data_IF_048342398384
#
_entry.id   IF_048342398384
#
_cell.length_a   1.000
_cell.length_b   1.000
_cell.length_c   1.000
_cell.angle_alpha   90.00
_cell.angle_beta   90.00
_cell.angle_gamma   90.00
#
_symmetry.space_group_name_H-M   'P 1'
#
loop_
_entity.id
_entity.type
_entity.pdbx_description
1 polymer ?
#
# COMPACT_ATOMS: atom_id res chain seq x y z
N UNK A 1 -27.22 -22.05 -1.57
CA UNK A 1 -25.49 -22.54 -1.94
C UNK A 1 -25.07 -23.73 -0.86
N UNK A 2 -24.94 -24.73 -1.38
CA UNK A 2 -24.67 -25.61 -0.03
C UNK A 2 -23.00 -25.38 -0.38
N UNK A 3 -22.86 -25.52 1.27
CA UNK A 3 -21.37 -25.49 1.92
C UNK A 3 -20.57 -26.44 1.32
N UNK A 4 -19.40 -26.17 0.72
CA UNK A 4 -18.69 -27.29 0.55
C UNK A 4 -17.75 -27.87 1.08
N UNK A 5 -17.99 -28.81 2.20
CA UNK A 5 -17.56 -28.89 3.45
C UNK A 5 -15.60 -28.83 3.44
N UNK A 6 -14.92 -29.08 2.45
CA UNK A 6 -13.64 -28.96 1.94
C UNK A 6 -13.39 -27.65 1.71
N UNK A 7 -13.77 -26.89 2.08
CA UNK A 7 -13.61 -25.00 1.15
C UNK A 7 -12.59 -24.62 2.60
N UNK A 8 -11.57 -24.41 1.73
CA UNK A 8 -10.14 -23.49 2.44
C UNK A 8 -10.84 -22.48 2.73
N UNK A 9 -10.85 -21.98 4.23
CA UNK A 9 -11.29 -20.58 4.60
C UNK A 9 -10.11 -19.29 5.37
N UNK A 10 -10.52 -18.68 4.68
CA UNK A 10 -9.64 -17.34 5.51
C UNK A 10 -10.26 -16.02 5.50
N UNK A 11 -10.11 -15.63 6.93
CA UNK A 11 -10.63 -14.08 7.63
C UNK A 11 -8.98 -13.31 7.41
N UNK A 12 -9.41 -12.45 6.35
CA UNK A 12 -8.37 -11.16 6.72
C UNK A 12 -9.03 -10.04 7.21
N UNK A 13 -7.97 -9.33 7.97
CA UNK A 13 -8.79 -7.96 9.16
C UNK A 13 -7.47 -7.27 8.48
N UNK A 14 -7.90 -6.40 8.03
CA UNK A 14 -7.43 -5.21 6.74
C UNK A 14 -7.94 -3.64 7.04
N UNK A 15 -9.13 -3.33 7.94
CA UNK A 15 -9.42 -2.36 8.07
C UNK A 15 -8.71 -1.31 8.42
N UNK A 16 -9.68 0.13 8.78
CA UNK A 16 -8.95 1.31 9.16
C UNK A 16 -8.06 2.00 8.61
N UNK A 17 -7.45 1.89 7.51
CA UNK A 17 -6.92 2.79 6.81
C UNK A 17 -6.49 2.04 5.45
N UNK A 18 -6.15 2.70 4.44
CA UNK A 18 -5.92 2.49 2.82
C UNK A 18 -4.44 1.39 3.05
N UNK A 19 -3.65 1.68 3.93
CA UNK A 19 -2.40 1.05 4.05
C UNK A 19 -2.26 -0.39 4.77
N UNK A 20 -3.83 -0.78 5.18
CA UNK A 20 -3.71 -1.93 6.09
C UNK A 20 -4.45 -3.30 4.52
N UNK A 21 -5.40 -2.00 4.27
CA UNK A 21 -6.82 -2.74 3.51
C UNK A 21 -6.05 -2.98 1.72
N UNK A 22 -5.70 -2.02 1.11
CA UNK A 22 -4.81 -2.68 -0.16
C UNK A 22 -4.30 -3.66 -0.23
N UNK A 23 -2.93 -3.92 1.11
CA UNK A 23 -2.06 -5.05 0.88
C UNK A 23 -3.11 -6.56 1.16
N UNK A 24 -4.31 -6.47 2.12
CA UNK A 24 -5.34 -7.61 2.80
C UNK A 24 -6.33 -7.89 1.24
N UNK A 25 -6.51 -6.95 0.41
CA UNK A 25 -7.39 -7.32 -0.88
C UNK A 25 -6.34 -8.16 -1.72
N UNK A 26 -4.75 -7.70 -2.19
CA UNK A 26 -4.08 -8.60 -2.68
C UNK A 26 -4.00 -9.59 -2.28
N UNK A 27 -3.57 -9.77 -0.68
CA UNK A 27 -3.48 -11.45 -0.47
C UNK A 27 -4.93 -12.16 -0.33
N UNK A 28 -6.23 -11.04 -0.49
CA UNK A 28 -7.16 -12.23 -0.98
C UNK A 28 -7.90 -12.48 -2.32
N UNK A 29 -7.75 -11.21 -2.85
CA UNK A 29 -7.95 -11.55 -4.32
C UNK A 29 -6.97 -12.98 -4.74
N UNK A 30 -5.96 -13.38 -4.14
CA UNK A 30 -4.98 -14.08 -4.86
C UNK A 30 -5.77 -15.72 -4.09
N UNK A 31 -6.00 -15.66 -2.79
CA UNK A 31 -6.72 -16.50 -2.40
C UNK A 31 -8.07 -17.04 -2.78
N UNK A 32 -8.92 -15.42 -3.34
CA UNK A 32 -10.26 -16.15 -4.16
C UNK A 32 -9.77 -16.74 -5.39
N UNK A 33 -8.72 -16.38 -6.08
CA UNK A 33 -7.80 -17.04 -7.55
C UNK A 33 -7.62 -18.44 -7.28
N UNK A 34 -7.42 -18.96 -5.99
CA UNK A 34 -7.21 -19.89 -5.42
C UNK A 34 -8.29 -21.38 -5.29
N UNK A 35 -9.48 -20.40 -5.36
CA UNK A 35 -10.79 -21.37 -4.76
C UNK A 35 -10.99 -21.29 -3.46
N UNK A 36 -10.03 -20.53 -2.72
CA UNK A 36 -10.72 -19.73 -1.25
C UNK A 36 -11.89 -19.25 -0.40
N UNK A 37 -12.48 -19.74 0.36
CA UNK A 37 -13.38 -18.84 0.95
C UNK A 37 -12.82 -17.71 1.43
N UNK A 38 -13.24 -16.39 1.07
CA UNK A 38 -12.31 -15.49 2.03
C UNK A 38 -13.43 -14.08 2.41
N UNK A 39 -13.35 -13.92 3.73
CA UNK A 39 -14.06 -12.74 4.61
C UNK A 39 -13.02 -12.30 4.82
N UNK A 40 -13.51 -10.42 4.36
CA UNK A 40 -12.55 -9.52 4.96
C UNK A 40 -13.43 -8.81 5.93
N UNK A 41 -12.41 -8.24 7.11
CA UNK A 41 -13.08 -7.79 8.06
C UNK A 41 -12.45 -6.31 8.29
N UNK A 42 -13.38 -5.47 8.00
CA UNK A 42 -12.73 -4.17 7.67
C UNK A 42 -13.48 -3.10 8.72
N UNK A 43 -13.20 -1.70 8.80
CA UNK A 43 -13.63 -0.76 9.66
C UNK A 43 -15.12 -0.06 8.97
N UNK A 44 -16.13 0.81 9.69
CA UNK A 44 -16.99 1.03 9.15
C UNK A 44 -16.11 2.56 8.49
N UNK A 45 -14.93 2.96 8.34
CA UNK A 45 -14.57 4.15 7.52
C UNK A 45 -15.25 4.44 6.37
N UNK A 46 -15.07 5.38 5.71
CA UNK A 46 -15.50 5.38 4.10
C UNK A 46 -14.44 4.95 2.93
N UNK A 47 -13.57 5.37 3.78
CA UNK A 47 -12.05 4.56 3.22
C UNK A 47 -11.82 3.23 2.81
N UNK A 48 -12.51 2.48 3.68
CA UNK A 48 -12.65 1.03 3.56
C UNK A 48 -13.69 0.56 2.88
N UNK A 49 -14.94 0.88 2.76
CA UNK A 49 -16.16 0.76 2.77
C UNK A 49 -15.95 1.25 1.19
N UNK A 50 -15.16 2.22 0.37
CA UNK A 50 -15.03 2.75 -0.82
C UNK A 50 -14.38 1.82 -1.47
N UNK A 51 -13.28 0.93 -1.25
CA UNK A 51 -12.03 0.26 -1.52
C UNK A 51 -12.74 -1.24 -1.49
N UNK A 52 -13.92 -1.46 -0.46
CA UNK A 52 -14.49 -2.54 -0.57
C UNK A 52 -14.93 -3.15 -1.85
N UNK A 53 -15.26 -2.11 -2.61
CA UNK A 53 -16.01 -2.09 -3.82
C UNK A 53 -15.27 -3.12 -4.78
N UNK A 54 -14.21 -2.98 -4.92
CA UNK A 54 -13.53 -4.02 -5.75
C UNK A 54 -13.37 -5.63 -5.07
N UNK A 55 -13.89 -6.12 -3.93
CA UNK A 55 -13.64 -7.08 -3.16
C UNK A 55 -14.40 -8.01 -4.38
N UNK A 56 -13.60 -8.39 -5.27
CA UNK A 56 -14.93 -9.22 -5.99
C UNK A 56 -14.74 -10.78 -5.44
N UNK A 57 -15.61 -11.32 -5.20
CA UNK A 57 -15.76 -13.20 -5.01
C UNK A 57 -15.15 -12.73 -3.51
N UNK A 58 -15.34 -12.26 -2.83
CA UNK A 58 -14.98 -11.80 -1.36
C UNK A 58 -16.28 -11.53 -0.17
N UNK A 59 -16.47 -12.21 1.01
CA UNK A 59 -17.01 -11.46 1.88
C UNK A 59 -16.85 -10.56 2.74
N UNK A 60 -17.74 -9.59 2.66
CA UNK A 60 -17.22 -8.43 3.02
C UNK A 60 -17.86 -8.07 4.90
N UNK A 61 -17.21 -8.21 5.50
CA UNK A 61 -17.96 -8.28 7.22
C UNK A 61 -17.29 -6.52 7.66
N UNK A 62 -18.35 -5.59 8.35
CA UNK A 62 -17.64 -4.50 8.70
C UNK A 62 -17.70 -4.14 10.34
N UNK A 63 -16.78 -4.36 11.03
CA UNK A 63 -16.46 -4.13 12.67
C UNK A 63 -16.84 -2.83 13.23
N UNK A 64 -17.42 -2.96 14.28
CA UNK A 64 -17.80 -1.48 14.73
C UNK A 64 -16.45 -1.21 15.58
N UNK A 65 -15.35 -1.14 15.26
CA UNK A 65 -13.83 -1.19 15.61
C UNK A 65 -14.07 0.89 15.69
N UNK A 66 -13.36 1.18 16.65
CA UNK A 66 -12.70 2.56 16.33
C UNK A 66 -11.12 2.41 16.97
N UNK A 67 -10.35 3.54 16.48
CA UNK A 67 -9.12 4.18 17.06
C UNK A 67 -9.51 4.32 18.49
N UNK A 68 -8.31 4.14 19.15
CA UNK A 68 -7.68 4.21 20.81
C UNK A 68 -7.58 5.79 19.92
N UNK A 69 -8.61 6.44 20.44
CA UNK A 69 -8.36 7.95 20.47
C UNK A 69 -8.77 8.87 21.70
N UNK A 70 -8.46 8.11 22.50
CA UNK A 70 -8.44 8.63 24.04
C UNK A 70 -10.05 8.89 25.12
N UNK A 71 -10.55 8.19 24.29
CA UNK A 71 -12.08 7.82 24.61
C UNK A 71 -12.13 6.15 24.94
N UNK A 72 -11.15 5.63 25.92
CA UNK A 72 -11.38 4.06 26.25
C UNK A 72 -12.56 3.52 26.93
N UNK A 73 -14.04 4.23 27.17
CA UNK A 73 -14.92 3.17 27.55
C UNK A 73 -15.87 2.93 26.13
N UNK A 74 -15.36 3.91 25.11
CA UNK A 74 -16.36 3.53 23.69
C UNK A 74 -14.98 3.12 23.01
N UNK A 75 -14.18 2.66 23.34
CA UNK A 75 -12.93 1.96 22.51
C UNK A 75 -13.12 0.14 23.11
N UNK A 76 -13.77 0.39 24.56
CA UNK A 76 -13.57 -1.14 25.12
C UNK A 76 -15.08 -1.70 24.99
N UNK A 77 -16.15 -1.08 24.14
CA UNK A 77 -17.26 -1.39 23.96
C UNK A 77 -17.53 -1.35 22.62
N UNK A 78 -16.46 -1.49 21.98
CA UNK A 78 -16.09 -1.59 20.19
C UNK A 78 -15.23 -2.86 20.37
N UNK A 79 -14.52 -2.95 21.43
CA UNK A 79 -13.67 -4.45 21.00
C UNK A 79 -14.84 -5.24 21.30
N UNK A 80 -15.25 -5.27 22.69
CA UNK A 80 -15.95 -6.22 22.83
C UNK A 80 -17.11 -6.82 22.00
N UNK A 81 -17.60 -5.49 21.50
CA UNK A 81 -18.79 -6.10 19.99
C UNK A 81 -18.09 -6.44 19.24
N UNK A 82 -17.00 -5.78 18.64
CA UNK A 82 -16.37 -6.60 17.57
C UNK A 82 -15.76 -7.82 17.78
N UNK A 83 -15.56 -8.87 19.03
CA UNK A 83 -14.92 -9.72 19.18
C UNK A 83 -16.43 -10.32 19.39
N UNK A 84 -17.72 -10.42 20.24
CA UNK A 84 -18.59 -10.55 19.77
C UNK A 84 -19.25 -11.30 18.87
N UNK A 85 -19.03 -10.31 17.65
CA UNK A 85 -19.08 -10.58 15.85
C UNK A 85 -18.66 -11.47 15.44
N UNK A 86 -17.38 -11.26 15.61
CA UNK A 86 -16.28 -12.43 15.13
C UNK A 86 -16.56 -13.66 15.38
N UNK A 87 -16.69 -14.11 16.66
CA UNK A 87 -17.22 -15.37 17.28
C UNK A 87 -17.88 -15.87 17.15
N UNK A 88 -19.49 -15.16 17.01
CA UNK A 88 -20.65 -15.59 15.86
C UNK A 88 -20.15 -16.10 14.52
N UNK A 89 -19.40 -14.70 13.53
CA UNK A 89 -18.94 -15.42 12.40
C UNK A 89 -18.08 -16.72 12.52
N UNK A 90 -16.89 -16.51 13.27
CA UNK A 90 -16.64 -17.48 13.51
C UNK A 90 -17.16 -19.05 13.80
N UNK A 91 -17.92 -19.17 14.62
CA UNK A 91 -18.80 -20.16 14.64
C UNK A 91 -19.47 -20.67 13.68
N UNK A 92 -20.11 -19.41 13.22
CA UNK A 92 -21.12 -20.09 12.02
C UNK A 92 -20.33 -20.63 10.63
N UNK A 93 -19.25 -19.83 9.89
CA UNK A 93 -18.20 -20.00 9.34
C UNK A 93 -16.73 -20.43 10.03
N UNK A 94 -16.36 -21.16 10.65
CA UNK A 94 -14.97 -21.47 11.11
C UNK A 94 -14.00 -21.45 10.00
N UNK A 95 -13.06 -20.03 9.89
CA UNK A 95 -11.65 -19.73 9.42
C UNK A 95 -10.61 -20.91 9.61
N UNK A 96 -9.93 -21.20 8.55
CA UNK A 96 -8.58 -22.36 9.10
C UNK A 96 -7.59 -21.43 9.38
N UNK A 97 -7.50 -19.68 8.87
CA UNK A 97 -6.58 -19.26 8.98
C UNK A 97 -7.57 -17.49 9.19
N UNK A 98 -6.56 -16.64 10.11
CA UNK A 98 -6.57 -15.02 10.56
C UNK A 98 -5.46 -14.82 10.13
N UNK A 99 -5.70 -13.73 9.22
CA UNK A 99 -4.26 -12.74 8.69
C UNK A 99 -4.56 -11.13 9.17
N UNK A 100 -4.05 -11.02 10.05
CA UNK A 100 -4.42 -9.67 10.74
C UNK A 100 -2.78 -7.97 9.93
N UNK A 101 -3.42 -7.32 8.94
CA UNK A 101 -2.45 -6.49 8.61
C UNK A 101 -2.48 -5.29 9.57
N UNK A 102 -2.35 -5.35 10.19
CA UNK A 102 -2.46 -4.41 11.74
C UNK A 102 -3.56 -3.74 12.13
N UNK A 103 -3.13 -2.52 12.75
CA UNK A 103 -4.05 -1.35 13.51
C UNK A 103 -5.07 -1.82 14.50
N UNK A 104 -6.32 -1.02 14.40
CA UNK A 104 -7.29 -1.26 15.44
C UNK A 104 -8.12 -2.69 14.91
N UNK A 105 -8.31 -2.64 14.32
CA UNK A 105 -9.67 -4.08 13.95
C UNK A 105 -8.68 -5.40 14.14
N UNK A 106 -7.60 -5.58 14.00
CA UNK A 106 -6.84 -6.49 14.26
C UNK A 106 -7.18 -7.36 15.59
N UNK A 107 -7.48 -7.10 16.39
CA UNK A 107 -6.91 -7.35 17.88
C UNK A 107 -8.27 -8.73 17.68
N UNK A 108 -10.22 -7.58 17.93
CA UNK A 108 -10.80 -9.02 17.67
C UNK A 108 -10.82 -10.34 16.81
N UNK A 109 -10.35 -9.66 15.99
CA UNK A 109 -10.20 -11.26 15.23
C UNK A 109 -9.47 -12.23 14.87
N UNK A 110 -8.08 -11.90 15.49
CA UNK A 110 -6.86 -13.14 16.21
C UNK A 110 -7.43 -13.37 17.23
N UNK A 111 -8.35 -13.22 18.53
CA UNK A 111 -8.73 -13.63 19.54
C UNK A 111 -9.72 -14.47 19.17
N UNK A 112 -10.38 -14.22 18.78
CA UNK A 112 -11.43 -15.05 17.98
C UNK A 112 -11.30 -16.09 17.14
N UNK A 113 -10.34 -16.03 16.16
CA UNK A 113 -9.81 -16.96 15.89
C UNK A 113 -8.70 -17.97 16.28
N UNK A 114 -8.37 -17.02 17.74
CA UNK A 114 -7.31 -18.22 18.40
C UNK A 114 -7.98 -19.07 19.51
N UNK A 115 -9.30 -18.76 19.73
CA UNK A 115 -10.59 -19.21 20.35
C UNK A 115 -10.64 -20.71 20.11
N UNK A 116 -11.06 -20.56 18.70
CA UNK A 116 -11.37 -21.80 17.77
C UNK A 116 -10.18 -22.66 17.03
N UNK A 117 -8.90 -22.20 17.23
CA UNK A 117 -8.03 -23.08 16.87
C UNK A 117 -7.40 -22.91 15.60
N UNK A 118 -7.89 -21.94 15.05
CA UNK A 118 -7.33 -20.75 13.54
C UNK A 118 -5.87 -21.00 14.10
N UNK A 119 -5.29 -20.90 12.82
CA UNK A 119 -3.93 -20.34 12.38
C UNK A 119 -3.75 -18.89 12.73
N UNK A 120 -3.04 -17.98 12.96
CA UNK A 120 -2.62 -16.99 13.37
C UNK A 120 -1.50 -16.56 12.47
N UNK A 121 -2.17 -15.44 11.47
CA UNK A 121 -0.82 -14.74 10.93
C UNK A 121 -0.91 -13.47 11.07
N UNK A 122 0.09 -12.59 11.30
CA UNK A 122 0.14 -10.74 11.21
C UNK A 122 0.65 -10.04 10.45
N UNK A 123 0.69 -9.37 9.77
CA UNK A 123 1.45 -8.30 8.69
C UNK A 123 1.82 -7.13 9.42
N UNK A 124 3.17 -6.52 9.56
CA UNK A 124 3.95 -5.38 9.62
C UNK A 124 4.19 -4.84 8.16
N UNK A 125 3.43 -3.66 8.24
CA UNK A 125 3.89 -2.50 6.93
C UNK A 125 5.08 -1.64 7.47
N UNK A 126 5.49 -1.21 8.75
CA UNK A 126 6.34 -0.19 9.01
C UNK A 126 7.63 -0.85 9.66
N UNK A 127 8.52 0.12 9.72
CA UNK A 127 9.92 -0.03 10.06
C UNK A 127 9.54 0.13 11.80
N UNK A 128 8.68 0.35 12.39
CA UNK A 128 8.66 0.35 13.35
C UNK A 128 7.17 -0.06 13.67
N UNK A 129 6.93 -1.47 14.28
CA UNK A 129 5.93 -2.38 14.36
C UNK A 129 4.51 -1.03 15.46
N UNK A 130 3.75 -2.04 14.92
CA UNK A 130 2.28 -0.68 15.44
C UNK A 130 1.97 -1.65 16.78
N UNK A 131 1.19 -0.81 17.36
CA UNK A 131 0.82 -1.24 18.86
C UNK A 131 -0.01 -2.79 18.97
N UNK A 132 -0.92 -3.24 17.89
CA UNK A 132 -1.73 -4.03 17.74
C UNK A 132 -0.67 -5.12 17.38
N UNK A 133 0.54 -5.14 16.48
CA UNK A 133 1.52 -5.96 16.13
C UNK A 133 2.35 -6.52 17.42
N UNK A 134 2.25 -5.26 17.95
CA UNK A 134 3.30 -5.82 19.23
C UNK A 134 3.00 -6.90 20.32
N UNK A 135 1.48 -6.08 19.78
CA UNK A 135 0.40 -6.70 21.30
C UNK A 135 -0.16 -8.19 20.81
N UNK A 136 -0.31 -8.61 19.65
CA UNK A 136 -0.65 -9.76 18.97
C UNK A 136 0.10 -10.85 18.31
N UNK A 137 1.38 -10.36 18.48
CA UNK A 137 2.71 -11.29 17.96
C UNK A 137 2.97 -12.59 19.08
N UNK A 138 2.55 -12.41 19.83
CA UNK A 138 2.81 -13.79 21.02
C UNK A 138 1.76 -14.81 20.41
N UNK A 139 0.43 -14.33 20.09
CA UNK A 139 -0.41 -15.39 19.94
C UNK A 139 -0.61 -15.89 18.07
N UNK A 140 0.58 -15.22 17.44
CA UNK A 140 0.82 -15.44 15.88
C UNK A 140 1.86 -16.54 15.55
N UNK A 141 1.40 -17.74 14.55
CA UNK A 141 2.14 -18.51 14.34
C UNK A 141 3.45 -18.52 13.17
N UNK A 142 3.00 -17.07 12.76
CA UNK A 142 4.10 -16.79 12.09
C UNK A 142 3.87 -14.93 11.92
N UNK A 143 4.88 -14.06 11.98
CA UNK A 143 4.53 -12.53 12.06
C UNK A 143 5.93 -12.29 10.58
N UNK A 144 5.04 -11.80 9.62
CA UNK A 144 5.30 -11.07 7.86
C UNK A 144 5.65 -9.24 8.59
N UNK A 145 6.91 -8.85 8.08
CA UNK A 145 7.28 -7.90 7.50
C UNK A 145 7.96 -7.28 6.63
N UNK A 146 6.79 -6.01 6.24
CA UNK A 146 7.86 -5.54 5.03
C UNK A 146 9.25 -5.10 5.37
N UNK A 147 9.50 -4.48 6.11
CA UNK A 147 11.07 -4.21 6.70
C UNK A 147 11.63 -5.25 7.78
N UNK A 148 13.09 -5.43 7.37
CA UNK A 148 13.64 -6.14 8.35
C UNK A 148 14.01 -5.47 9.68
N UNK A 149 14.23 -4.30 9.22
CA UNK A 149 14.07 -3.68 10.59
C UNK A 149 13.01 -3.48 11.85
N UNK A 150 12.11 -3.97 11.28
CA UNK A 150 10.87 -4.15 12.44
C UNK A 150 11.00 -5.24 12.96
N UNK A 151 11.84 -6.31 12.55
CA UNK A 151 12.10 -8.13 13.29
C UNK A 151 12.56 -7.69 15.11
N UNK A 152 13.95 -7.32 15.11
CA UNK A 152 13.76 -6.83 16.73
C UNK A 152 13.20 -6.32 17.56
N UNK A 153 12.53 -5.99 16.71
CA UNK A 153 11.21 -4.90 17.30
C UNK A 153 9.47 -5.84 18.13
N UNK A 154 9.44 -6.70 17.32
CA UNK A 154 8.41 -7.24 17.53
C UNK A 154 8.56 -9.04 18.70
N UNK A 155 7.92 -9.28 19.46
CA UNK A 155 7.79 -10.43 20.44
C UNK A 155 7.51 -11.61 19.94
N UNK A 156 7.94 -12.54 18.50
CA UNK A 156 7.55 -13.55 18.19
C UNK A 156 8.67 -14.52 17.76
N UNK A 157 8.88 -15.74 17.66
CA UNK A 157 9.98 -16.57 17.42
C UNK A 157 10.07 -16.72 15.98
N UNK A 158 8.85 -16.69 15.19
CA UNK A 158 8.67 -17.00 13.96
C UNK A 158 8.64 -15.44 13.19
N UNK A 159 9.68 -14.83 12.78
CA UNK A 159 9.06 -13.40 11.98
C UNK A 159 10.45 -13.54 10.38
N UNK A 160 9.40 -13.16 9.73
CA UNK A 160 10.03 -13.34 8.32
C UNK A 160 9.50 -11.81 7.45
N UNK A 161 10.59 -11.60 6.74
CA UNK A 161 11.12 -10.39 5.78
C UNK A 161 10.22 -10.65 4.66
N UNK A 162 8.99 -11.02 4.03
CA UNK A 162 8.32 -10.86 2.90
C UNK A 162 8.14 -9.82 1.70
N UNK A 163 7.99 -8.50 2.82
CA UNK A 163 7.48 -7.48 1.70
C UNK A 163 6.21 -7.20 2.62
N UNK A 164 5.74 -6.31 1.68
CA UNK A 164 4.10 -5.70 2.20
C UNK A 164 3.62 -5.83 0.57
N UNK A 165 2.56 -7.41 0.61
CA UNK A 165 1.84 -7.42 -0.78
C UNK A 165 1.05 -6.20 -1.41
N UNK A 166 1.12 -6.46 -2.12
CA UNK A 166 0.56 -5.05 -3.50
C UNK A 166 -0.31 -5.56 -4.03
N UNK A 167 -1.14 -5.05 -5.04
CA UNK A 167 -2.33 -5.41 -5.91
C UNK A 167 -1.67 -5.91 -7.03
N UNK A 168 -2.22 -7.22 -7.80
CA UNK A 168 -1.35 -7.84 -8.88
C UNK A 168 -1.31 -6.60 -10.69
N UNK A 169 -2.19 -5.65 -9.92
CA UNK A 169 -2.43 -5.20 -11.08
C UNK A 169 -1.24 -4.04 -11.33
N UNK A 170 -0.17 -4.28 -10.31
CA UNK A 170 1.10 -3.43 -10.32
C UNK A 170 1.89 -3.88 -10.90
N UNK A 171 2.35 -4.46 -11.74
CA UNK A 171 3.07 -4.99 -12.66
C UNK A 171 3.77 -4.30 -13.33
N UNK A 172 5.05 -3.86 -13.78
CA UNK A 172 5.90 -3.58 -14.95
C UNK A 172 4.94 -3.51 -16.23
N UNK A 173 4.69 -1.75 -16.17
CA UNK A 173 4.24 -1.60 -17.56
C UNK A 173 5.16 -0.61 -19.03
N UNK A 174 5.06 -1.00 -20.02
CA UNK A 174 5.86 -0.33 -21.00
C UNK A 174 5.70 1.34 -20.64
N UNK A 175 6.15 2.27 -20.47
CA UNK A 175 5.89 3.57 -20.18
C UNK A 175 5.48 4.37 -21.16
N UNK A 176 5.83 3.77 -22.42
CA UNK A 176 4.78 4.79 -23.58
C UNK A 176 3.30 4.43 -23.55
N UNK A 177 2.92 2.97 -23.30
CA UNK A 177 1.49 2.96 -23.27
C UNK A 177 1.11 3.37 -21.68
N UNK A 178 1.82 3.61 -20.82
CA UNK A 178 1.21 4.34 -19.32
C UNK A 178 1.37 5.66 -19.96
N UNK A 179 2.17 6.13 -20.26
CA UNK A 179 1.85 7.55 -20.81
C UNK A 179 1.02 7.91 -21.40
N UNK A 180 0.94 7.32 -22.58
CA UNK A 180 -0.45 7.58 -23.57
C UNK A 180 -1.75 6.96 -23.19
N UNK A 181 -1.78 6.36 -21.66
CA UNK A 181 -3.26 6.02 -21.52
C UNK A 181 -3.48 7.41 -20.68
N UNK A 182 -2.25 8.18 -20.24
CA UNK A 182 -2.52 9.39 -19.44
C UNK A 182 -2.83 10.50 -20.06
N UNK A 183 -2.14 10.67 -21.35
CA UNK A 183 -2.51 11.71 -22.69
C UNK A 183 -1.02 12.31 -22.60
N UNK A 184 -0.03 11.94 -21.89
CA UNK A 184 1.33 12.28 -21.60
C UNK A 184 2.40 12.05 -23.09
N UNK A 185 3.01 12.43 -23.34
CA UNK A 185 3.79 12.46 -24.43
C UNK A 185 4.73 10.99 -23.99
N UNK A 186 4.97 10.07 -24.79
CA UNK A 186 5.48 8.98 -24.36
C UNK A 186 7.10 9.34 -24.06
N UNK A 187 7.68 10.00 -24.84
CA UNK A 187 9.20 10.42 -24.76
C UNK A 187 9.45 10.72 -23.74
N UNK A 188 8.99 11.87 -23.20
CA UNK A 188 9.21 13.37 -22.28
C UNK A 188 9.48 12.17 -20.93
N UNK A 189 10.34 13.03 -20.03
CA UNK A 189 10.01 12.56 -18.39
C UNK A 189 9.16 12.77 -18.04
N UNK A 190 8.75 12.21 -17.11
CA UNK A 190 7.53 12.67 -16.02
C UNK A 190 7.82 12.22 -14.59
N UNK A 191 7.48 13.29 -13.64
CA UNK A 191 7.65 13.05 -12.06
C UNK A 191 5.93 13.01 -11.92
N UNK A 192 6.11 11.82 -10.83
CA UNK A 192 4.88 11.98 -9.84
C UNK A 192 4.99 11.86 -8.56
N UNK A 193 3.82 12.97 -8.86
CA UNK A 193 3.72 13.92 -7.16
C UNK A 193 2.45 13.08 -6.87
N UNK A 194 2.93 12.99 -5.35
CA UNK A 194 2.13 12.48 -4.61
C UNK A 194 1.64 12.79 -2.55
N UNK A 195 0.60 12.71 -1.83
CA UNK A 195 0.47 12.53 -0.75
C UNK A 195 0.34 12.13 -0.01
N UNK A 196 0.05 10.61 -0.59
CA UNK A 196 -0.88 9.36 -0.43
C UNK A 196 -2.30 9.98 -0.26
N UNK A 197 -3.24 9.06 0.24
CA UNK A 197 -4.70 9.15 -0.05
C UNK A 197 -5.60 10.27 0.65
N UNK A 198 -4.56 11.12 1.78
CA UNK A 198 -5.44 12.12 2.10
C UNK A 198 -4.08 13.80 1.16
N UNK A 199 -4.27 13.33 0.39
CA UNK A 199 -3.10 14.76 -0.26
C UNK A 199 -1.92 14.77 0.67
N UNK A 200 -0.87 16.00 0.24
CA UNK A 200 -0.16 16.81 0.81
C UNK A 200 -0.10 17.89 0.62
N UNK A 201 -0.38 18.67 1.12
CA UNK A 201 -0.61 20.24 0.84
C UNK A 201 0.52 21.06 1.34
N UNK A 202 1.74 20.56 2.05
CA UNK A 202 3.32 20.74 2.06
C UNK A 202 4.19 20.28 0.85
N UNK A 203 4.06 19.35 0.35
CA UNK A 203 4.27 19.11 -1.18
C UNK A 203 3.88 19.74 -2.32
N UNK A 204 2.53 19.82 -2.38
CA UNK A 204 1.50 20.52 -3.27
C UNK A 204 2.34 22.32 -3.86
N UNK A 205 2.07 22.76 -2.50
CA UNK A 205 2.43 23.91 -2.31
C UNK A 205 4.52 24.34 -2.75
N UNK A 206 5.21 23.27 -2.31
CA UNK A 206 6.29 23.39 -2.34
C UNK A 206 6.55 23.51 -3.98
N UNK A 207 5.75 22.54 -4.77
CA UNK A 207 6.05 21.88 -6.27
C UNK A 207 5.78 23.14 -6.92
N UNK A 208 4.24 23.47 -6.43
CA UNK A 208 3.99 24.69 -7.45
C UNK A 208 4.70 26.24 -7.21
N UNK A 209 5.16 26.45 -5.93
CA UNK A 209 6.07 27.54 -5.74
C UNK A 209 7.53 27.47 -6.90
N UNK A 210 8.02 25.91 -7.53
CA UNK A 210 8.82 25.86 -7.73
C UNK A 210 8.87 25.58 -9.08
N UNK A 211 7.55 25.92 -9.92
CA UNK A 211 7.09 25.12 -11.54
C UNK A 211 7.42 26.15 -11.98
N UNK A 212 7.85 27.44 -12.29
CA UNK A 212 8.49 28.87 -13.01
C UNK A 212 9.80 28.65 -13.11
N UNK A 213 10.42 27.83 -12.33
CA UNK A 213 12.00 27.86 -12.53
C UNK A 213 11.96 26.34 -12.68
N UNK A 214 11.24 24.97 -12.69
CA UNK A 214 11.36 23.57 -13.18
C UNK A 214 10.86 23.97 -14.84
N UNK A 215 10.40 25.05 -15.50
CA UNK A 215 9.94 25.03 -16.26
C UNK A 215 10.88 25.39 -17.58
N UNK A 216 11.79 26.59 -17.18
CA UNK A 216 13.07 26.89 -17.24
C UNK A 216 14.00 25.82 -17.47
N UNK A 217 14.30 25.19 -16.45
CA UNK A 217 15.33 24.32 -16.24
C UNK A 217 15.01 22.83 -16.80
N UNK A 218 13.54 22.26 -16.91
CA UNK A 218 13.36 21.23 -16.85
C UNK A 218 12.32 21.14 -18.48
N UNK A 219 12.40 21.68 -19.42
CA UNK A 219 11.10 22.66 -20.30
C UNK A 219 10.45 21.13 -20.76
N UNK A 220 11.09 19.64 -20.85
CA UNK A 220 10.60 18.28 -21.37
C UNK A 220 9.73 17.51 -20.10
N UNK A 221 9.99 18.29 -18.91
CA UNK A 221 9.44 17.74 -18.03
C UNK A 221 7.53 17.75 -17.82
N UNK A 222 7.16 16.60 -17.54
CA UNK A 222 5.64 16.63 -17.88
C UNK A 222 5.32 15.96 -16.15
N UNK A 223 4.39 16.21 -15.96
CA UNK A 223 3.96 16.16 -14.02
C UNK A 223 2.49 14.85 -13.97
N UNK A 224 2.43 13.92 -13.26
CA UNK A 224 1.08 13.34 -12.78
C UNK A 224 1.18 13.95 -11.36
N UNK A 225 0.11 14.90 -10.81
CA UNK A 225 0.20 15.50 -9.67
C UNK A 225 -0.98 15.19 -8.92
N UNK A 226 -1.40 13.61 -7.85
CA UNK A 226 -2.47 13.50 -6.66
C UNK A 226 -2.30 14.44 -5.94
N UNK A 227 -3.18 15.57 -5.86
CA UNK A 227 -3.25 16.84 -5.02
C UNK A 227 -3.56 16.43 -3.38
N UNK A 228 -4.75 15.09 -3.37
CA UNK A 228 -5.92 14.98 -2.71
C UNK A 228 -7.21 15.88 -3.35
N UNK A 229 -7.90 16.09 -2.31
CA UNK A 229 -9.19 16.43 -3.02
C UNK A 229 -9.25 18.12 -2.57
N UNK A 230 -8.46 18.67 -1.44
CA UNK A 230 -8.21 20.08 -1.39
C UNK A 230 -7.81 20.79 -2.34
N UNK A 231 -7.36 20.79 -3.21
CA UNK A 231 -5.94 21.19 -3.76
C UNK A 231 -6.02 21.23 -5.26
N UNK A 232 -6.82 20.76 -5.85
CA UNK A 232 -6.82 20.10 -7.43
C UNK A 232 -6.80 21.39 -8.61
N UNK A 233 -7.72 22.01 -8.39
CA UNK A 233 -8.09 23.65 -9.24
C UNK A 233 -6.94 24.61 -9.09
N UNK A 234 -6.36 25.11 -7.63
CA UNK A 234 -5.39 25.72 -7.97
C UNK A 234 -4.15 25.00 -8.05
N UNK A 235 -4.22 23.59 -7.98
CA UNK A 235 -2.33 22.96 -8.64
C UNK A 235 -2.68 23.17 -10.21
N UNK A 236 -3.94 22.92 -10.59
CA UNK A 236 -4.19 22.87 -12.14
C UNK A 236 -3.64 24.12 -13.08
N UNK A 237 -4.69 25.28 -12.32
CA UNK A 237 -4.13 26.28 -13.17
C UNK A 237 -3.00 26.65 -12.59
N UNK A 238 -1.82 26.46 -11.81
CA UNK A 238 -0.16 26.84 -11.78
C UNK A 238 0.49 26.37 -12.83
N UNK A 239 -0.30 24.68 -13.39
CA UNK A 239 0.49 24.28 -14.67
C UNK A 239 -0.22 25.25 -15.81
N UNK A 240 -1.08 25.29 -16.11
CA UNK A 240 -1.82 25.55 -17.16
C UNK A 240 -1.18 27.30 -17.30
N UNK A 241 -0.86 27.95 -16.39
CA UNK A 241 -0.41 29.53 -16.62
C UNK A 241 1.03 28.93 -16.72
N UNK A 242 2.00 28.37 -16.84
CA UNK A 242 3.03 28.39 -17.63
C UNK A 242 3.08 27.14 -19.08
N UNK A 243 2.12 26.94 -19.25
CA UNK A 243 2.02 25.76 -20.39
C UNK A 243 2.65 24.33 -19.97
N UNK A 244 2.30 23.74 -19.28
CA UNK A 244 3.38 22.79 -18.11
C UNK A 244 2.37 21.71 -18.66
N UNK A 245 2.86 20.46 -19.13
CA UNK A 245 2.05 18.97 -19.19
C UNK A 245 1.78 18.65 -18.02
N UNK A 246 0.49 18.61 -17.66
CA UNK A 246 -0.02 17.78 -16.32
C UNK A 246 -1.19 17.21 -16.46
N UNK A 247 -1.27 15.61 -16.02
CA UNK A 247 -2.27 15.56 -15.09
C UNK A 247 -2.77 15.56 -13.93
N UNK A 248 -3.32 16.17 -13.35
CA UNK A 248 -3.98 16.88 -12.19
C UNK A 248 -5.35 16.37 -12.03
N UNK A 249 -5.11 15.35 -10.56
CA UNK A 249 -6.20 14.56 -10.00
C UNK A 249 -6.14 14.79 -8.53
N UNK A 250 -7.07 14.55 -8.21
CA UNK A 250 -7.32 14.73 -6.58
C UNK A 250 -7.04 13.26 -6.05
N UNK A 251 -7.26 12.29 -6.86
CA UNK A 251 -6.73 10.89 -6.35
C UNK A 251 -6.67 10.38 -8.06
N UNK A 252 -6.16 8.77 -8.36
CA UNK A 252 -6.20 7.95 -8.88
C UNK A 252 -6.62 6.47 -8.85
N UNK A 253 -7.76 5.50 -9.38
CA UNK A 253 -8.07 4.35 -9.02
C UNK A 253 -6.95 3.78 -9.99
N UNK A 254 -6.47 3.84 -11.27
CA UNK A 254 -5.55 3.10 -12.15
C UNK A 254 -4.41 3.72 -11.52
N UNK A 255 -3.55 3.50 -10.78
CA UNK A 255 -2.17 4.13 -10.09
C UNK A 255 -1.39 2.92 -11.01
N UNK A 256 -1.62 1.78 -11.17
CA UNK A 256 -0.34 1.12 -12.69
C UNK A 256 -0.01 2.21 -13.52
N UNK A 257 -1.05 2.97 -14.23
CA UNK A 257 -0.51 3.59 -15.42
C UNK A 257 0.19 4.61 -14.49
N UNK A 258 0.44 5.41 -13.77
CA UNK A 258 0.83 6.64 -13.04
C UNK A 258 2.20 6.27 -12.16
N UNK A 259 2.06 4.98 -11.85
CA UNK A 259 3.48 4.83 -11.70
C UNK A 259 4.24 3.94 -12.27
N UNK A 260 3.70 3.40 -13.46
CA UNK A 260 4.42 2.82 -14.56
C UNK A 260 4.64 3.98 -15.19
N UNK A 261 4.02 5.11 -15.92
CA UNK A 261 4.57 6.43 -16.54
C UNK A 261 5.31 7.39 -16.25
N UNK A 262 5.52 7.26 -15.14
CA UNK A 262 6.85 7.69 -13.68
C UNK A 262 8.16 7.56 -13.83
N UNK A 263 9.11 8.57 -14.06
CA UNK A 263 10.68 8.28 -13.72
C UNK A 263 11.46 8.50 -12.51
N UNK A 264 10.26 9.32 -12.03
CA UNK A 264 10.21 9.71 -10.59
C UNK A 264 9.49 10.02 -9.86
N UNK A 265 9.44 9.70 -7.88
CA UNK A 265 8.48 9.78 -7.68
C UNK A 265 8.70 10.76 -6.58
N UNK A 266 7.79 12.24 -6.30
CA UNK A 266 8.03 12.97 -5.15
C UNK A 266 6.93 12.88 -4.45
N UNK A 267 6.77 11.78 -2.98
CA UNK A 267 5.84 11.53 -2.15
C UNK A 267 6.32 11.10 -0.54
N UNK A 268 5.17 11.34 -0.20
CA UNK A 268 5.49 10.81 1.37
C UNK A 268 6.01 9.63 1.40
N UNK A 269 6.62 8.78 2.75
CA UNK A 269 6.96 7.58 2.61
C UNK A 269 6.30 6.62 3.71
N UNK A 270 4.73 6.76 3.37
CA UNK A 270 4.25 5.73 3.62
C UNK A 270 4.78 4.26 3.33
N UNK A 271 4.04 2.97 4.36
CA UNK A 271 4.79 1.82 3.88
C UNK A 271 4.13 1.18 2.29
N UNK A 272 2.94 1.31 1.89
CA UNK A 272 1.80 0.65 0.87
C UNK A 272 3.03 1.82 -0.71
N UNK A 273 2.88 3.19 -0.52
CA UNK A 273 3.69 3.49 -1.50
C UNK A 273 4.87 3.37 -1.84
N UNK A 274 5.56 2.91 -0.79
CA UNK A 274 6.83 2.47 -0.61
C UNK A 274 6.95 1.22 -1.49
N UNK A 275 6.10 0.41 -0.86
CA UNK A 275 6.29 -0.79 -1.53
C UNK A 275 5.56 -0.80 -3.09
N UNK A 276 4.59 -0.37 -3.41
CA UNK A 276 4.00 0.28 -4.78
C UNK A 276 5.32 0.64 -5.35
N UNK A 277 6.39 1.37 -4.99
CA UNK A 277 7.53 2.09 -5.73
C UNK A 277 8.40 0.88 -6.09
N UNK A 278 8.74 0.09 -5.04
CA UNK A 278 9.26 -1.04 -5.33
C UNK A 278 8.82 -2.27 -6.28
N UNK A 279 7.64 -2.54 -6.30
CA UNK A 279 6.99 -3.38 -7.32
C UNK A 279 7.35 -2.41 -8.75
N UNK A 280 7.48 -1.27 -9.17
CA UNK A 280 7.04 -0.60 -10.39
C UNK A 280 8.38 0.01 -10.32
N UNK A 281 9.92 -0.06 -9.66
CA UNK A 281 10.99 -0.28 -9.12
C UNK A 281 11.15 1.52 -10.02
N UNK A 282 10.16 2.03 -9.16
CA UNK A 282 10.34 3.99 -9.39
C UNK A 282 11.50 4.56 -7.95
N UNK A 283 12.43 5.06 -8.87
CA UNK A 283 12.79 5.56 -7.97
C UNK A 283 11.92 6.94 -6.95
N UNK A 284 12.26 7.32 -5.80
CA UNK A 284 11.72 8.68 -4.90
C UNK A 284 12.85 9.85 -4.25
N UNK A 285 12.11 10.67 -4.46
CA UNK A 285 12.09 11.99 -3.18
C UNK A 285 11.00 11.63 -2.52
N UNK A 286 11.80 11.63 -1.23
CA UNK A 286 11.35 11.18 0.57
C UNK A 286 10.44 12.49 0.74
N UNK A 287 9.40 12.79 1.45
CA UNK A 287 9.07 13.73 2.40
C UNK A 287 8.32 13.09 3.41
N UNK A 288 8.69 12.52 4.72
CA UNK A 288 8.53 11.98 5.58
C UNK A 288 7.24 12.88 6.32
N UNK A 289 6.07 12.31 6.76
CA UNK A 289 4.83 12.82 7.68
C UNK A 289 5.55 13.76 8.59
N UNK A 290 5.34 14.76 9.07
CA UNK A 290 6.13 15.15 10.46
C UNK A 290 5.47 14.96 11.72
N UNK A 291 4.68 14.24 11.81
CA UNK A 291 3.66 13.78 12.45
C UNK A 291 3.20 11.99 12.92
N UNK A 292 4.03 11.46 11.96
CA UNK A 292 3.78 10.03 11.86
C UNK A 292 4.38 9.63 13.58
N UNK A 293 3.08 8.75 13.78
CA UNK A 293 3.53 7.75 14.99
C UNK A 293 4.88 7.51 15.18
N UNK A 294 5.32 7.45 16.42
CA UNK A 294 6.73 7.28 16.38
C UNK A 294 7.85 7.21 15.31
N UNK A 295 7.54 8.40 14.21
CA UNK A 295 7.88 8.74 13.17
C UNK A 295 9.01 7.60 12.10
N UNK A 296 7.57 6.61 12.55
CA UNK A 296 8.04 5.43 11.38
C UNK A 296 7.81 5.90 10.04
N UNK A 297 7.51 7.09 9.30
CA UNK A 297 7.70 7.42 7.62
C UNK A 297 8.87 7.72 7.61
N UNK A 298 10.18 8.09 8.77
CA UNK A 298 11.33 8.32 8.11
C UNK A 298 12.17 7.02 8.50
N UNK A 299 11.84 6.15 9.46
CA UNK A 299 12.75 5.07 9.33
C UNK A 299 12.37 4.30 7.99
N UNK A 300 11.18 4.60 7.75
CA UNK A 300 10.52 3.39 6.41
C UNK A 300 11.19 4.53 5.22
N UNK A 301 11.55 5.68 5.25
CA UNK A 301 12.08 6.21 3.90
C UNK A 301 13.73 5.93 4.15
N UNK A 302 14.10 6.10 5.33
CA UNK A 302 15.57 5.66 5.72
C UNK A 302 16.33 4.11 4.85
N UNK A 303 15.17 2.77 5.47
CA UNK A 303 15.25 1.66 4.54
C UNK A 303 15.36 1.87 2.96
N UNK A 304 15.07 2.68 2.38
CA UNK A 304 15.19 2.86 0.64
C UNK A 304 16.25 3.55 0.65
N UNK A 305 16.85 4.79 1.33
CA UNK A 305 18.00 5.75 1.11
C UNK A 305 19.29 4.97 1.80
N UNK A 306 18.82 4.12 2.42
CA UNK A 306 20.36 2.77 3.06
C UNK A 306 20.70 2.05 1.59
N UNK A 307 19.79 2.00 0.99
CA UNK A 307 20.58 0.85 -0.11
C UNK A 307 20.25 2.20 -1.95
N UNK A 308 20.03 3.07 -1.84
CA UNK A 308 20.69 4.32 -3.02
C UNK A 308 19.10 4.13 -3.78
N UNK A 309 18.31 3.81 -3.37
CA UNK A 309 16.77 3.70 -3.98
C UNK A 309 15.88 5.03 -3.91
N UNK A 310 16.64 5.60 -3.11
CA UNK A 310 15.42 7.23 -2.68
C UNK A 310 16.46 8.24 -2.28
N UNK A 311 15.80 9.68 -2.15
CA UNK A 311 16.52 10.23 -1.33
C UNK A 311 15.60 10.73 -0.56
N UNK A 312 15.44 11.48 0.74
CA UNK A 312 14.61 11.55 1.83
C UNK A 312 15.51 13.06 2.47
N UNK A 313 14.08 14.09 2.66
CA UNK A 313 14.54 15.31 3.36
C UNK A 313 12.97 15.43 3.96
N UNK A 314 13.45 16.38 5.21
CA UNK A 314 12.62 16.64 6.72
C UNK A 314 11.76 17.51 5.49
N UNK A 315 10.20 18.02 6.16
CA UNK A 315 9.39 18.81 5.53
C UNK A 315 9.90 20.16 5.87
N UNK A 316 10.41 20.54 7.01
CA UNK A 316 10.97 21.55 7.30
C UNK A 316 11.98 22.19 6.19
N UNK A 317 13.23 21.25 5.55
CA UNK A 317 13.70 21.71 4.14
C UNK A 317 13.26 21.57 2.87
N UNK A 318 11.60 21.06 2.74
CA UNK A 318 11.60 21.12 1.43
C UNK A 318 11.17 22.98 1.17
N UNK A 319 11.77 23.40 0.14
CA UNK A 319 11.79 24.23 -0.41
C UNK A 319 11.82 24.55 -2.03
N UNK A 320 10.99 25.39 -3.01
CA UNK A 320 11.10 25.74 -3.81
C UNK A 320 12.59 25.45 -4.62
N UNK A 321 13.36 25.80 -3.85
CA UNK A 321 15.09 25.84 -4.54
C UNK A 321 15.25 24.25 -3.79
N UNK A 322 15.44 23.95 -2.98
CA UNK A 322 15.85 22.26 -2.91
C UNK A 322 14.92 21.41 -4.23
N UNK A 323 13.84 21.39 -4.13
CA UNK A 323 13.41 20.73 -5.18
C UNK A 323 13.70 20.96 -7.16
N UNK A 324 13.75 22.49 -7.22
CA UNK A 324 14.58 22.67 -8.46
C UNK A 324 15.91 22.43 -8.21
N UNK A 325 16.72 22.16 -7.54
CA UNK A 325 18.20 21.31 -7.08
C UNK A 325 17.73 20.27 -7.72
N UNK A 326 17.31 19.39 -6.57
CA UNK A 326 17.22 17.81 -6.76
C UNK A 326 16.50 17.80 -8.03
N UNK A 327 15.38 17.86 -8.49
CA UNK A 327 14.75 17.22 -9.87
C UNK A 327 16.15 17.67 -10.99
N UNK A 328 16.23 19.00 -11.25
CA UNK A 328 17.30 18.76 -11.73
C UNK A 328 18.60 18.37 -12.06
N UNK A 329 19.19 17.91 -10.93
CA UNK A 329 20.53 16.78 -10.98
C UNK A 329 19.89 15.37 -11.27
N UNK A 330 18.68 14.91 -10.68
CA UNK A 330 18.36 13.49 -11.07
C UNK A 330 18.08 13.40 -12.59
N UNK A 331 17.45 14.43 -12.88
CA UNK A 331 16.58 14.62 -14.52
C UNK A 331 17.61 14.46 -15.63
N UNK A 332 18.88 15.41 -15.03
CA UNK A 332 19.24 15.73 -15.31
C UNK A 332 20.83 14.62 -15.67
N UNK A 333 20.42 13.18 -15.31
CA UNK A 333 21.44 12.16 -14.73
C UNK A 333 20.58 10.72 -15.15
N UNK A 334 20.33 10.32 -16.49
CA UNK A 334 19.61 9.12 -16.73
C UNK A 334 20.42 7.95 -16.10
N UNK A 335 21.36 7.73 -15.96
CA UNK A 335 22.04 6.93 -15.51
C UNK A 335 22.00 7.10 -13.64
N UNK A 336 21.53 7.92 -12.92
CA UNK A 336 21.50 8.06 -11.54
C UNK A 336 20.30 7.08 -11.94
N UNK A 337 18.89 7.66 -12.34
CA UNK A 337 17.87 7.49 -12.06
C UNK A 337 17.64 5.84 -12.41
N UNK A 338 18.50 5.11 -13.05
CA UNK A 338 18.62 3.85 -13.24
C UNK A 338 19.06 3.26 -12.49
N UNK A 339 19.77 3.89 -11.52
CA UNK A 339 20.81 3.53 -10.65
C UNK A 339 19.90 3.11 -9.01
N UNK A 340 19.09 4.23 -9.55
CA UNK A 340 17.98 4.33 -8.01
C UNK A 340 17.06 3.05 -8.50
N UNK A 341 16.47 2.97 -10.00
CA UNK A 341 15.85 1.64 -10.28
C UNK A 341 15.63 0.92 -9.33
N UNK A 342 16.81 0.15 -10.58
CA UNK A 342 17.86 -0.84 -10.17
C UNK A 342 17.95 -1.13 -8.10
N UNK A 343 18.27 -0.41 -7.33
CA UNK A 343 18.20 -0.86 -5.61
C UNK A 343 16.49 -0.94 -5.48
N UNK A 344 15.71 -0.37 -6.31
CA UNK A 344 14.11 -0.90 -5.59
C UNK A 344 14.05 -2.37 -5.96
N UNK A 345 14.68 -2.54 -6.64
CA UNK A 345 14.52 -4.15 -6.97
C UNK A 345 15.08 -5.38 -5.58
N UNK A 346 15.74 -4.55 -4.38
CA UNK A 346 15.86 -5.83 -3.34
C UNK A 346 15.43 -5.36 -2.80
N UNK A 347 13.67 -5.16 -2.31
CA UNK A 347 12.92 -5.20 -1.35
C UNK A 347 11.63 -5.92 -1.91
N UNK A 348 11.88 -6.52 -3.31
CA UNK A 348 11.50 -7.85 -3.44
C UNK A 348 9.37 -7.62 -3.48
N UNK A 349 9.08 -6.29 -3.46
CA UNK A 349 7.02 -6.70 -2.88
C UNK A 349 6.82 -6.79 -3.80
N UNK A 350 7.24 -7.02 -5.39
CA UNK A 350 6.44 -7.45 -6.38
C UNK A 350 5.85 -8.78 -6.08
N UNK A 351 6.63 -9.60 -5.28
CA UNK A 351 7.02 -11.25 -4.88
C UNK A 351 6.17 -11.38 -3.71
N UNK A 352 5.56 -10.08 -2.99
CA UNK A 352 5.06 -10.22 -1.20
C UNK A 352 3.97 -10.78 -1.59
N UNK A 353 3.06 -10.36 -2.52
CA UNK A 353 1.60 -11.10 -1.95
C UNK A 353 1.89 -12.87 -2.44
N UNK A 354 2.72 -13.18 -3.08
CA UNK A 354 2.93 -14.84 -3.63
C UNK A 354 3.67 -15.48 -2.33
N UNK A 355 4.45 -14.68 -1.53
CA UNK A 355 5.33 -15.66 -0.39
C UNK A 355 4.46 -15.50 0.48
N UNK A 356 3.28 -14.32 0.85
CA UNK A 356 2.58 -14.52 1.69
C UNK A 356 1.15 -15.56 1.85
N UNK A 357 0.66 -15.59 0.65
CA UNK A 357 0.38 -16.75 0.52
C UNK A 357 0.60 -18.07 0.55
N UNK A 358 1.57 -18.62 -0.31
CA UNK A 358 2.31 -19.58 -0.21
C UNK A 358 2.61 -20.12 1.56
N UNK A 359 3.29 -19.24 2.47
CA UNK A 359 3.18 -19.26 3.95
C UNK A 359 2.56 -20.23 4.63
N UNK A 360 1.29 -19.01 3.83
CA UNK A 360 0.02 -19.25 5.11
C UNK A 360 -0.42 -20.48 4.22
N UNK A 361 -0.59 -20.91 3.02
CA UNK A 361 -0.82 -22.09 2.96
C UNK A 361 0.08 -23.28 3.05
N UNK A 362 1.15 -23.43 3.26
CA UNK A 362 1.94 -24.31 3.78
C UNK A 362 1.64 -24.58 5.47
N UNK A 363 1.54 -23.35 6.01
CA UNK A 363 1.46 -23.31 7.58
C UNK A 363 -0.49 -23.80 7.99
N UNK A 364 -1.04 -23.81 6.83
CA UNK A 364 -2.40 -24.64 7.00
C UNK A 364 -2.48 -26.18 6.33
N UNK A 365 -1.66 -26.60 5.68
CA UNK A 365 -1.38 -27.80 5.14
C UNK A 365 -2.39 -27.63 3.65
N UNK A 366 -2.68 -26.72 3.19
CA UNK A 366 -3.29 -26.78 1.60
C UNK A 366 -2.71 -27.06 0.44
N UNK A 367 -1.50 -28.09 0.79
CA UNK A 367 -0.67 -28.04 -0.40
C UNK A 367 -0.43 -28.79 -1.89
N UNK A 368 -2.66 -28.64 -2.36
CA UNK A 368 -2.64 -28.59 -3.30
C UNK A 368 -2.83 -27.73 -4.68
N UNK A 369 -2.31 -26.89 -3.99
CA UNK A 369 -1.75 -24.97 -4.76
C UNK A 369 -0.69 -25.34 -5.03
N UNK A 370 0.09 -26.21 -5.87
CA UNK A 370 1.16 -25.58 -6.48
C UNK A 370 1.62 -24.77 -7.94
N UNK A 371 2.10 -23.70 -7.90
CA UNK A 371 2.74 -22.86 -8.28
C UNK A 371 2.67 -22.83 -9.97
N UNK A 372 1.79 -23.73 -10.59
CA UNK A 372 1.69 -24.43 -11.92
C UNK A 372 1.15 -23.56 -12.89
N UNK A 373 -0.11 -23.09 -12.41
CA UNK A 373 -1.30 -22.61 -13.32
C UNK A 373 -1.97 -21.39 -13.34
N UNK A 374 -1.37 -20.44 -12.27
CA UNK A 374 -1.44 -19.06 -12.07
C UNK A 374 -1.20 -17.92 -13.21
N UNK A 375 -0.06 -18.61 -14.10
CA UNK A 375 -0.13 -17.30 -15.20
C UNK A 375 -1.00 -16.81 -16.36
N UNK A 376 -1.90 -17.62 -15.83
CA UNK A 376 -2.85 -17.04 -16.91
C UNK A 376 -4.60 -16.93 -17.09
N UNK A 377 -5.17 -17.29 -15.73
CA UNK A 377 -6.56 -16.54 -15.55
C UNK A 377 -7.17 -15.50 -14.60
N UNK A 378 -6.20 -14.25 -15.37
CA UNK A 378 -7.56 -12.98 -15.10
C UNK A 378 -8.27 -12.57 -16.16
N UNK A 379 -9.25 -12.03 -16.36
CA UNK A 379 -10.01 -11.57 -17.42
C UNK A 379 -9.33 -10.72 -17.95
N UNK A 380 -9.05 -9.96 -18.72
CA UNK A 380 -8.39 -8.87 -19.44
C UNK A 380 -9.55 -8.17 -19.64
N UNK A 381 -9.27 -7.12 -18.81
CA UNK A 381 -10.79 -5.50 -19.17
C UNK A 381 -11.34 -6.03 -19.71
N UNK A 382 -12.88 -5.52 -19.74
CA UNK A 382 -13.69 -4.80 -20.94
C UNK A 382 -13.26 -3.61 -21.12
N UNK A 383 -13.64 -3.61 -23.04
CA UNK A 383 -13.59 -3.07 -23.24
C UNK A 383 -14.56 -1.33 -22.44
N UNK A 384 -14.00 -0.45 -22.17
CA UNK A 384 -14.64 0.55 -21.96
C UNK A 384 -15.76 1.16 -23.31
N UNK A 385 -16.63 0.86 -23.05
CA UNK A 385 -17.44 1.90 -24.47
C UNK A 385 -17.78 2.92 -24.11
N UNK A 386 -17.53 4.11 -25.21
CA UNK A 386 -17.33 5.25 -25.66
C UNK A 386 -18.37 6.28 -24.54
#
# INVERSE_FOLDING_TARGET
>A
MSMNPLAKRIAIACGGTGGHLFPGLAVGDTFVARGCDVTLLVSPKEVDQTAVKSAYGMEVESLPMVALSGNLPLFAACFWSSLGQCRKLFSDKPPDAVLAMGGFTSAPPVIAGKMIGARIFLHEANAIPGRAVKLLAPLADEVFVQFPTAMPRVLSTNIRATGLPVRSALEPIEKADARTSLGLADHRPVLLVMGGSQGAQSINQALVGALPRLAKALPELQFIHLTGTGSVEPVRQAYDALGLSAVVRPFLTEMEYALGAADLALSRSGASSLAEFSAMELPAILIPYPTAVDDHQRLNARSFVDIGAARCFHQKQLTSNLLVSQLSELFGSPARLEAMAGAMKQWKSAQATGEVVQRISEACGWEDYAADELMFALPKGKEVAA
#
